data_IF_319103560948
#
_entry.id   IF_319103560948
#
_cell.length_a   1.000
_cell.length_b   1.000
_cell.length_c   1.000
_cell.angle_alpha   90.00
_cell.angle_beta   90.00
_cell.angle_gamma   90.00
#
_symmetry.space_group_name_H-M   'P 1'
#
loop_
_entity.id
_entity.type
_entity.pdbx_description
1 polymer ?
#
# COMPACT_ATOMS: atom_id res chain seq x y z
N UNK A 1 -24.09 -20.50 18.15
CA UNK A 1 -24.17 -20.74 16.52
C UNK A 1 -23.26 -20.68 16.24
N UNK A 2 -22.50 -21.59 14.95
CA UNK A 2 -21.32 -21.79 13.91
C UNK A 2 -20.77 -20.49 13.38
N UNK A 3 -19.82 -20.07 14.41
CA UNK A 3 -19.00 -19.04 13.83
C UNK A 3 -18.74 -19.00 12.07
N UNK A 4 -19.06 -18.19 11.21
CA UNK A 4 -18.90 -17.97 10.13
C UNK A 4 -17.18 -18.00 9.70
N UNK A 5 -16.62 -18.76 9.14
CA UNK A 5 -15.22 -18.44 8.92
C UNK A 5 -14.82 -17.15 8.34
N UNK A 6 -13.32 -16.77 8.77
CA UNK A 6 -12.94 -15.83 9.14
C UNK A 6 -13.06 -15.17 7.22
N UNK A 7 -13.71 -14.53 6.60
CA UNK A 7 -13.71 -13.98 5.26
C UNK A 7 -12.21 -14.03 4.57
N UNK A 8 -11.89 -14.47 3.40
CA UNK A 8 -10.18 -14.53 2.88
C UNK A 8 -10.25 -13.61 1.74
N UNK A 9 -9.21 -12.59 2.01
CA UNK A 9 -8.94 -11.92 0.49
C UNK A 9 -9.39 -11.93 -0.62
N UNK A 10 -10.15 -11.63 -1.50
CA UNK A 10 -10.33 -12.90 -2.94
C UNK A 10 -10.11 -11.61 -4.35
N UNK A 11 -9.85 -10.74 -3.73
CA UNK A 11 -8.87 -9.40 -4.71
C UNK A 11 -8.30 -8.43 -4.39
N UNK A 12 -7.43 -7.69 -4.86
CA UNK A 12 -6.90 -6.62 -4.88
C UNK A 12 -7.68 -5.15 -5.31
N UNK A 13 -7.69 -4.50 -5.20
CA UNK A 13 -8.14 -2.84 -5.78
C UNK A 13 -6.50 -2.16 -6.01
N UNK A 14 -6.30 -1.88 -6.75
CA UNK A 14 -4.48 -0.62 -7.29
C UNK A 14 -4.96 0.16 -8.18
N UNK A 15 -4.04 1.04 -7.99
CA UNK A 15 -3.98 2.16 -9.01
C UNK A 15 -3.43 2.10 -10.00
N UNK A 16 -1.99 1.40 -9.99
CA UNK A 16 -1.32 0.51 -10.85
C UNK A 16 0.62 0.03 -10.41
N UNK A 17 0.84 -0.15 -11.23
CA UNK A 17 2.45 -0.40 -11.10
C UNK A 17 3.34 0.23 -11.81
N UNK A 18 2.97 0.65 -13.62
CA UNK A 18 3.32 0.99 -14.23
C UNK A 18 2.81 2.73 -14.57
N UNK A 19 3.90 4.00 -14.35
CA UNK A 19 3.82 5.02 -14.99
C UNK A 19 4.87 5.86 -14.84
N UNK A 20 5.61 6.02 -16.44
CA UNK A 20 7.15 6.45 -16.85
C UNK A 20 7.05 8.02 -16.30
N UNK A 21 7.45 8.71 -14.73
CA UNK A 21 7.64 9.48 -14.27
C UNK A 21 8.53 9.87 -13.49
N UNK A 22 9.09 10.90 -12.96
CA UNK A 22 9.60 11.50 -12.08
C UNK A 22 8.64 11.58 -10.62
N UNK A 23 9.41 11.71 -9.50
CA UNK A 23 8.81 11.44 -7.95
C UNK A 23 8.15 12.91 -8.57
N UNK A 24 6.40 12.76 -7.71
CA UNK A 24 5.71 14.04 -7.80
C UNK A 24 5.75 14.38 -9.42
N UNK A 25 5.69 13.62 -10.43
CA UNK A 25 5.64 14.39 -11.45
C UNK A 25 6.50 15.61 -12.32
N UNK A 26 7.23 15.96 -11.15
CA UNK A 26 8.44 17.00 -11.87
C UNK A 26 9.43 16.80 -13.31
N UNK A 27 9.75 17.71 -13.39
CA UNK A 27 10.75 18.02 -14.84
C UNK A 27 11.92 17.71 -14.70
N UNK A 28 12.43 17.13 -13.01
CA UNK A 28 14.24 16.94 -13.09
C UNK A 28 13.56 16.64 -11.20
N UNK A 29 15.33 15.81 -11.06
CA UNK A 29 14.84 15.15 -10.10
C UNK A 29 14.78 13.61 -10.33
N UNK A 30 14.78 12.63 -9.05
CA UNK A 30 14.79 10.96 -9.02
C UNK A 30 13.81 10.70 -10.28
N UNK A 31 13.92 9.20 -10.70
CA UNK A 31 12.52 8.83 -11.29
C UNK A 31 12.08 7.88 -10.24
N UNK A 32 10.53 7.97 -10.63
CA UNK A 32 9.69 6.71 -9.51
C UNK A 32 10.13 5.37 -9.79
N UNK A 33 10.02 4.06 -8.63
CA UNK A 33 10.22 2.95 -9.00
C UNK A 33 8.57 2.22 -9.68
N UNK A 34 7.96 3.41 -10.32
CA UNK A 34 6.68 3.19 -10.77
C UNK A 34 7.13 2.93 -12.61
N UNK A 35 8.26 3.98 -12.63
CA UNK A 35 8.35 4.09 -14.10
C UNK A 35 9.09 2.89 -14.61
N UNK A 36 9.62 1.87 -14.16
CA UNK A 36 9.99 0.62 -14.29
C UNK A 36 9.08 -0.52 -13.58
N UNK A 37 8.21 -0.35 -13.45
CA UNK A 37 7.00 -1.24 -13.01
C UNK A 37 7.13 -1.87 -11.55
N UNK A 38 8.22 -1.49 -10.85
CA UNK A 38 9.10 -1.30 -9.19
C UNK A 38 8.33 -1.20 -8.02
N UNK A 39 7.47 -0.70 -8.06
CA UNK A 39 5.72 -0.17 -7.15
C UNK A 39 5.07 -1.02 -7.76
N UNK A 40 3.79 -0.83 -7.06
CA UNK A 40 2.49 -0.93 -6.92
C UNK A 40 1.95 0.34 -5.91
N UNK A 41 0.80 0.86 -5.93
CA UNK A 41 -0.28 1.51 -5.02
C UNK A 41 -1.37 0.62 -4.40
N UNK A 42 -1.72 0.00 -3.69
CA UNK A 42 -2.42 -0.62 -2.92
C UNK A 42 -4.15 0.07 -2.42
N UNK A 43 -5.16 0.24 -3.22
CA UNK A 43 -6.18 1.02 -2.50
C UNK A 43 -7.09 0.12 -1.78
N UNK A 44 -6.93 -0.87 -1.68
CA UNK A 44 -7.87 -1.30 -1.06
C UNK A 44 -7.74 -3.27 -1.62
N UNK A 45 -9.23 -4.03 -0.69
CA UNK A 45 -9.40 -5.31 -0.80
C UNK A 45 -10.74 -5.35 -0.99
N UNK A 46 -10.84 -6.58 -1.24
CA UNK A 46 -12.58 -7.47 -1.27
C UNK A 46 -12.19 -8.54 -0.99
N UNK A 47 -13.16 -8.65 0.11
CA UNK A 47 -13.37 -10.13 0.75
C UNK A 47 -13.96 -11.10 0.39
N UNK A 48 -13.80 -12.68 0.17
CA UNK A 48 -15.17 -13.90 -0.08
C UNK A 48 -16.43 -13.29 0.27
N UNK A 49 -16.72 -12.94 1.29
CA UNK A 49 -17.98 -12.88 1.74
C UNK A 49 -18.48 -10.93 1.04
N UNK A 50 -18.01 -10.68 0.30
CA UNK A 50 -18.24 -9.37 -0.36
C UNK A 50 -18.29 -8.24 0.70
N UNK A 51 -17.28 -8.24 1.78
CA UNK A 51 -16.84 -7.06 2.02
C UNK A 51 -15.68 -6.46 1.06
N UNK A 52 -15.70 -4.95 0.91
CA UNK A 52 -14.72 -3.81 0.69
C UNK A 52 -14.37 -3.40 1.71
N UNK A 53 -12.74 -3.23 2.01
CA UNK A 53 -12.17 -2.62 2.30
C UNK A 53 -11.40 -1.66 2.01
N UNK A 54 -11.00 -0.62 2.13
CA UNK A 54 -10.26 0.76 1.08
C UNK A 54 -9.84 1.49 1.73
N UNK A 55 -8.27 2.07 1.73
CA UNK A 55 -7.39 2.98 2.45
C UNK A 55 -8.08 3.94 2.60
N UNK A 56 -8.86 4.91 1.39
CA UNK A 56 -9.68 5.80 1.64
C UNK A 56 -10.41 6.07 2.65
N UNK A 57 -11.22 5.61 3.03
CA UNK A 57 -12.39 4.84 3.70
C UNK A 57 -12.02 4.55 5.27
N UNK A 58 -11.19 3.63 5.22
CA UNK A 58 -11.23 2.73 6.31
C UNK A 58 -9.90 2.44 6.84
N UNK A 59 -9.19 3.49 6.90
CA UNK A 59 -7.85 3.42 7.25
C UNK A 59 -7.99 4.13 8.69
N UNK A 60 -8.98 5.01 9.33
CA UNK A 60 -9.08 5.41 10.78
C UNK A 60 -9.92 4.77 11.66
N UNK A 61 -9.55 4.71 12.74
CA UNK A 61 -10.43 4.38 13.61
C UNK A 61 -9.37 2.93 14.28
N UNK A 62 -10.80 2.23 15.30
CA UNK A 62 -10.11 1.13 16.14
C UNK A 62 -11.04 0.05 15.82
N UNK A 63 -11.75 -0.07 14.97
CA UNK A 63 -12.55 -1.25 13.84
C UNK A 63 -11.68 -2.48 13.33
N UNK A 64 -12.51 -3.07 12.88
CA UNK A 64 -11.71 -4.42 12.24
C UNK A 64 -10.73 -4.08 11.10
N UNK A 65 -11.63 -2.61 10.49
CA UNK A 65 -11.05 -2.76 8.77
C UNK A 65 -9.81 -1.97 8.95
N UNK A 66 -9.91 -0.90 9.64
CA UNK A 66 -8.31 -0.01 9.80
C UNK A 66 -7.60 -1.33 10.84
N UNK A 67 -7.50 -2.14 11.64
CA UNK A 67 -6.95 -2.98 11.77
C UNK A 67 -5.99 -3.65 11.49
N UNK A 68 -6.87 -4.16 9.95
CA UNK A 68 -6.43 -5.34 8.56
C UNK A 68 -5.87 -4.21 7.97
N UNK A 69 -5.79 -3.04 7.85
CA UNK A 69 -4.98 -2.23 6.59
C UNK A 69 -3.68 -2.00 7.42
N UNK A 70 -3.76 -1.53 8.68
CA UNK A 70 -2.31 -1.36 9.86
C UNK A 70 -1.84 -2.77 9.73
N UNK A 71 -2.03 -4.12 9.61
CA UNK A 71 -1.59 -5.34 9.36
C UNK A 71 -1.04 -5.38 7.96
N UNK A 72 -1.85 -5.18 7.03
CA UNK A 72 -0.84 -4.81 6.03
C UNK A 72 0.01 -4.20 5.78
N UNK A 73 -0.64 -2.80 6.32
CA UNK A 73 1.09 -2.26 6.27
C UNK A 73 2.23 -2.12 6.55
N UNK A 74 2.00 -2.78 7.97
CA UNK A 74 2.96 -3.19 8.78
C UNK A 74 3.82 -4.96 8.17
N UNK A 75 2.99 -5.43 7.80
CA UNK A 75 3.90 -6.77 7.05
C UNK A 75 4.25 -6.86 5.39
N UNK A 76 3.46 -5.29 5.01
CA UNK A 76 4.73 -4.77 3.99
C UNK A 76 5.94 -3.93 4.35
N UNK A 77 6.06 -3.20 5.05
CA UNK A 77 7.26 -3.10 6.17
C UNK A 77 8.47 -3.99 5.96
N UNK A 78 8.21 -5.00 6.07
CA UNK A 78 8.65 -6.49 6.78
C UNK A 78 9.52 -6.67 4.93
N UNK A 79 8.69 -6.48 4.18
CA UNK A 79 9.16 -6.90 2.69
C UNK A 79 9.19 -5.90 1.61
N UNK A 80 9.15 -4.68 1.85
CA UNK A 80 9.19 -3.90 0.93
C UNK A 80 10.06 -3.18 1.31
N UNK A 81 11.46 -2.28 0.33
CA UNK A 81 12.32 -1.17 0.48
C UNK A 81 11.53 0.04 0.71
N UNK A 82 10.26 0.02 0.47
CA UNK A 82 9.70 1.85 0.58
C UNK A 82 7.88 0.91 0.77
N UNK A 83 7.61 1.42 2.14
CA UNK A 83 5.80 1.50 2.37
C UNK A 83 5.34 2.58 2.38
N UNK A 84 4.63 3.29 1.98
CA UNK A 84 4.03 4.84 2.08
C UNK A 84 2.55 4.11 2.32
N UNK A 85 2.15 4.87 3.63
CA UNK A 85 0.56 5.09 3.80
C UNK A 85 -0.08 6.42 4.48
N UNK A 86 -1.12 6.33 4.41
CA UNK A 86 -2.04 7.64 4.60
C UNK A 86 -1.25 8.58 5.95
N UNK A 87 -0.64 7.88 6.71
CA UNK A 87 -0.03 8.65 7.84
C UNK A 87 1.48 9.27 7.68
N UNK A 88 2.21 8.77 6.13
CA UNK A 88 2.95 9.46 5.84
C UNK A 88 2.89 11.10 5.09
N UNK A 89 1.91 11.26 4.20
CA UNK A 89 1.54 12.50 3.67
C UNK A 89 0.32 12.56 2.97
N UNK A 90 -0.40 13.58 2.16
CA UNK A 90 -1.43 13.60 1.84
C UNK A 90 -1.45 13.07 0.34
N UNK A 91 -0.37 13.04 -0.35
CA UNK A 91 -0.33 12.27 -1.53
C UNK A 91 -0.59 10.86 -1.52
N UNK A 92 -0.80 10.23 -0.61
CA UNK A 92 -1.16 8.62 0.00
C UNK A 92 -2.10 8.21 0.88
N UNK A 93 -3.13 9.39 1.06
CA UNK A 93 -3.95 9.48 2.07
C UNK A 93 -5.03 8.04 1.45
N UNK A 94 -5.10 8.13 -0.09
CA UNK A 94 -5.72 6.52 -0.69
C UNK A 94 -5.93 5.28 -0.97
N UNK A 95 -4.25 5.33 -0.59
CA UNK A 95 -3.47 4.35 -1.03
C UNK A 95 -2.15 3.74 -0.37
N UNK A 96 -1.21 2.31 -0.07
CA UNK A 96 -0.36 2.09 0.45
C UNK A 96 0.34 2.10 -1.56
N UNK A 97 1.64 3.00 -0.71
CA UNK A 97 2.60 2.94 -1.54
C UNK A 97 3.72 1.85 -1.10
N UNK A 98 3.93 1.08 -2.28
CA UNK A 98 4.74 -0.40 -2.21
C UNK A 98 6.13 -0.17 -3.08
N UNK A 99 7.34 -0.04 -2.92
CA UNK A 99 8.52 -0.13 -3.64
C UNK A 99 9.38 -1.04 -3.36
N UNK A 100 10.46 -1.60 -4.34
CA UNK A 100 11.57 -2.01 -4.12
C UNK A 100 12.73 -1.77 -4.55
N UNK A 101 12.83 -0.23 -4.42
CA UNK A 101 14.35 0.68 -4.54
C UNK A 101 15.37 0.22 -4.01
N UNK A 102 16.22 0.24 -4.88
CA UNK A 102 17.42 -0.64 -4.85
C UNK A 102 18.34 0.40 -3.29
N UNK A 103 18.26 0.55 -2.34
CA UNK A 103 19.04 1.10 -1.16
C UNK A 103 20.38 1.10 -0.85
N UNK A 104 21.21 0.15 -1.82
CA UNK A 104 22.10 0.13 -2.03
C UNK A 104 22.79 -0.85 -1.00
N UNK A 105 24.22 -1.14 0.03
CA UNK A 105 24.70 -1.88 0.79
C UNK A 105 24.10 -1.67 2.35
N UNK A 106 23.33 -0.13 2.03
CA UNK A 106 22.88 -0.08 3.96
C UNK A 106 21.78 -0.65 3.83
N UNK A 107 20.99 -1.04 2.77
CA UNK A 107 19.69 -2.05 2.98
C UNK A 107 18.54 -1.10 3.40
N UNK A 108 18.48 0.10 3.37
CA UNK A 108 17.50 0.69 5.18
C UNK A 108 15.93 0.64 4.18
N UNK A 109 14.92 0.65 5.29
CA UNK A 109 13.35 0.18 4.76
C UNK A 109 12.95 1.63 5.31
N UNK A 110 11.96 2.14 4.18
CA UNK A 110 11.26 3.31 4.96
C UNK A 110 10.06 2.64 5.03
N UNK A 111 9.56 2.70 6.09
CA UNK A 111 7.75 2.56 6.95
C UNK A 111 7.24 3.99 7.15
N UNK A 112 6.50 4.29 6.74
CA UNK A 112 5.82 5.61 7.04
C UNK A 112 4.14 5.20 7.01
#
# INVERSE_FOLDING_TARGET
GVLAPAARVASIDHFGSYSCRRIYGRDAGSWSEHSTADAVDIAGFRLTDGTRITVARDWKGDGPKPRFLHTVRDGACQLFATTLSPDYNAAHADHLHLDQADRGMGGWRACR
#
